data_IF_650954019754
#
_entry.id   IF_650954019754
#
_cell.length_a   1.000
_cell.length_b   1.000
_cell.length_c   1.000
_cell.angle_alpha   90.00
_cell.angle_beta   90.00
_cell.angle_gamma   90.00
#
_symmetry.space_group_name_H-M   'P 1'
#
loop_
_entity.id
_entity.type
_entity.pdbx_description
1 polymer ?
#
# COMPACT_ATOMS: atom_id res chain seq x y z
N UNK A 1 6.01 -3.91 7.70
CA UNK A 1 6.93 -2.93 9.42
C UNK A 1 6.82 -3.87 9.85
N UNK A 2 5.60 -3.94 10.60
CA UNK A 2 4.93 -4.37 11.72
C UNK A 2 5.77 -5.94 12.18
N UNK A 3 6.01 -6.66 11.14
CA UNK A 3 6.38 -8.22 11.31
C UNK A 3 8.04 -8.08 11.33
N UNK A 4 9.06 -6.84 11.10
CA UNK A 4 10.32 -6.91 11.67
C UNK A 4 10.42 -6.11 12.88
N UNK A 5 9.47 -5.08 13.45
CA UNK A 5 9.59 -4.61 14.67
C UNK A 5 9.33 -6.10 15.70
N UNK A 6 8.21 -6.78 15.25
CA UNK A 6 7.90 -8.01 16.03
C UNK A 6 9.11 -8.69 16.50
N UNK A 7 9.85 -9.17 15.29
CA UNK A 7 10.38 -10.61 15.17
C UNK A 7 12.16 -9.77 15.38
N UNK A 8 12.16 -8.69 15.42
CA UNK A 8 13.25 -7.35 16.24
C UNK A 8 13.31 -7.79 17.99
N UNK A 9 12.31 -7.02 18.12
CA UNK A 9 11.81 -7.25 19.43
C UNK A 9 11.77 -8.66 20.30
N UNK A 10 11.21 -9.72 19.69
CA UNK A 10 11.62 -10.90 20.58
C UNK A 10 12.95 -11.54 20.38
N UNK A 11 13.33 -11.54 19.29
CA UNK A 11 14.85 -11.66 19.11
C UNK A 11 16.04 -11.05 20.20
N UNK A 12 15.48 -9.60 20.43
CA UNK A 12 16.44 -8.98 21.05
C UNK A 12 16.37 -8.72 22.46
N UNK A 13 14.77 -8.72 23.52
CA UNK A 13 14.55 -9.50 24.22
C UNK A 13 13.46 -10.60 24.46
N UNK A 14 13.49 -12.03 24.72
CA UNK A 14 12.93 -12.63 24.84
C UNK A 14 11.81 -12.92 25.85
N UNK A 15 11.84 -11.57 26.79
CA UNK A 15 10.67 -11.62 27.75
C UNK A 15 10.29 -10.63 27.41
N UNK A 16 10.20 -9.73 26.46
CA UNK A 16 9.25 -9.03 25.88
C UNK A 16 8.19 -9.43 25.69
N UNK A 17 6.50 -8.65 25.96
CA UNK A 17 5.66 -9.51 25.44
C UNK A 17 5.15 -8.66 24.01
N UNK A 18 5.05 -9.49 23.37
CA UNK A 18 4.59 -8.97 21.59
C UNK A 18 3.74 -9.24 21.48
N UNK A 19 2.77 -8.32 20.90
CA UNK A 19 1.27 -8.06 20.99
C UNK A 19 1.08 -7.62 19.37
N UNK A 20 0.55 -8.27 18.70
CA UNK A 20 0.36 -7.67 16.73
C UNK A 20 -1.36 -7.85 16.57
N UNK A 21 -2.24 -6.99 16.29
CA UNK A 21 -2.99 -7.18 15.48
C UNK A 21 -2.78 -6.42 14.01
N UNK A 22 -3.79 -7.31 13.04
CA UNK A 22 -3.95 -7.29 11.92
C UNK A 22 -5.13 -7.46 11.23
N UNK A 23 -5.45 -6.01 10.20
CA UNK A 23 -7.31 -6.54 10.09
C UNK A 23 -6.99 -7.46 9.02
N UNK A 24 -6.11 -7.82 7.88
CA UNK A 24 -5.96 -9.09 7.08
C UNK A 24 -6.69 -10.25 7.69
N UNK A 25 -6.30 -11.50 6.95
CA UNK A 25 -6.46 -12.94 7.23
C UNK A 25 -4.74 -13.61 7.07
N UNK A 26 -3.86 -12.55 6.50
CA UNK A 26 -2.59 -13.62 6.04
C UNK A 26 -1.79 -11.83 6.58
N UNK A 27 -0.51 -11.95 6.94
CA UNK A 27 0.48 -10.90 6.99
C UNK A 27 1.74 -11.63 6.31
N UNK A 28 2.91 -10.26 6.33
CA UNK A 28 4.46 -10.07 5.10
C UNK A 28 4.32 -10.82 3.91
N UNK A 29 3.00 -10.05 3.29
CA UNK A 29 2.54 -10.44 1.34
C UNK A 29 3.55 -9.20 0.98
N UNK A 30 4.45 -9.73 -0.25
CA UNK A 30 5.37 -9.03 -0.66
C UNK A 30 4.12 -8.37 -1.86
N UNK A 31 3.80 -6.74 -2.06
CA UNK A 31 2.66 -6.12 -2.55
C UNK A 31 3.68 -6.20 -4.23
N UNK A 32 4.88 -5.71 -4.01
CA UNK A 32 5.84 -5.76 -5.27
C UNK A 32 5.70 -6.98 -6.10
N UNK A 33 5.15 -8.07 -5.70
CA UNK A 33 4.96 -9.27 -5.90
C UNK A 33 3.65 -9.17 -7.08
N UNK A 34 2.74 -8.27 -6.93
CA UNK A 34 1.59 -8.53 -7.62
C UNK A 34 1.55 -8.42 -9.04
N UNK A 35 2.49 -7.16 -9.74
CA UNK A 35 2.93 -7.38 -10.95
C UNK A 35 3.11 -8.53 -12.06
N UNK A 36 4.22 -9.18 -11.04
CA UNK A 36 5.07 -10.12 -11.09
C UNK A 36 3.63 -11.71 -11.46
N UNK A 37 3.09 -11.66 -10.42
CA UNK A 37 1.84 -12.41 -10.05
C UNK A 37 0.78 -12.46 -10.99
N UNK A 38 0.10 -11.46 -11.07
CA UNK A 38 -0.80 -11.31 -12.28
C UNK A 38 0.12 -11.58 -13.74
N UNK A 39 1.15 -10.97 -14.04
CA UNK A 39 1.75 -11.49 -15.42
C UNK A 39 2.31 -12.65 -15.16
N UNK A 40 2.25 -13.55 -14.66
CA UNK A 40 1.86 -15.29 -14.45
C UNK A 40 3.81 -15.73 -13.97
N UNK A 41 4.81 -14.50 -14.03
CA UNK A 41 6.08 -15.06 -13.48
C UNK A 41 6.26 -15.50 -12.50
N UNK A 42 5.33 -15.32 -11.31
CA UNK A 42 5.33 -15.90 -10.14
C UNK A 42 3.70 -16.92 -10.31
N UNK A 43 4.24 -18.09 -10.09
CA UNK A 43 3.11 -19.09 -9.95
C UNK A 43 2.65 -20.08 -9.19
N UNK A 44 3.33 -19.79 -8.06
CA UNK A 44 2.80 -19.93 -6.55
C UNK A 44 2.91 -18.99 -5.78
N UNK A 45 1.38 -18.21 -5.52
CA UNK A 45 1.53 -16.92 -4.65
C UNK A 45 2.24 -17.09 -3.02
N UNK A 46 2.35 -18.53 -2.76
CA UNK A 46 2.99 -18.63 -1.49
C UNK A 46 4.29 -18.18 -1.18
N UNK A 47 4.55 -18.09 -2.77
CA UNK A 47 6.35 -17.63 -2.85
C UNK A 47 6.36 -16.08 -1.88
N UNK A 48 4.88 -15.37 -2.28
CA UNK A 48 4.96 -14.11 -1.64
C UNK A 48 4.69 -13.48 -0.44
N UNK A 49 4.90 -14.63 0.80
CA UNK A 49 4.88 -14.31 1.90
C UNK A 49 6.25 -15.03 2.40
N UNK A 50 6.74 -13.89 3.12
CA UNK A 50 8.01 -14.19 4.16
C UNK A 50 8.11 -14.43 5.42
N UNK A 51 6.67 -14.30 5.67
CA UNK A 51 6.49 -14.64 6.93
C UNK A 51 5.11 -15.43 7.67
N UNK A 52 4.96 -15.61 8.31
CA UNK A 52 3.34 -16.62 8.88
C UNK A 52 3.08 -16.36 9.83
N UNK A 53 1.86 -16.22 10.25
CA UNK A 53 1.38 -16.36 11.71
C UNK A 53 1.56 -17.25 12.97
N UNK A 54 1.72 -18.41 12.05
CA UNK A 54 2.15 -19.49 12.69
C UNK A 54 3.63 -19.81 13.31
N UNK A 55 4.52 -19.15 12.27
CA UNK A 55 6.27 -18.75 12.20
C UNK A 55 6.62 -17.53 13.83
N UNK A 56 5.56 -16.86 13.20
CA UNK A 56 5.31 -15.40 14.59
C UNK A 56 5.16 -15.98 15.96
N UNK A 57 3.97 -16.23 16.09
CA UNK A 57 3.52 -17.54 17.21
C UNK A 57 4.79 -18.31 17.55
N UNK A 58 5.12 -19.23 16.89
CA UNK A 58 6.10 -19.76 17.37
C UNK A 58 7.86 -19.64 17.80
N UNK A 59 7.85 -18.42 17.26
CA UNK A 59 8.93 -16.89 17.96
C UNK A 59 8.88 -16.86 19.57
N UNK A 60 7.11 -17.01 19.62
CA UNK A 60 6.38 -16.42 21.09
C UNK A 60 6.07 -15.17 20.99
N UNK A 61 6.00 -14.17 19.95
CA UNK A 61 4.83 -13.18 19.69
C UNK A 61 3.12 -13.65 19.72
N UNK A 62 2.24 -12.60 20.56
CA UNK A 62 0.84 -13.08 20.26
C UNK A 62 0.39 -12.63 19.02
N UNK A 63 -0.26 -12.99 18.27
CA UNK A 63 -0.90 -12.89 16.79
C UNK A 63 -2.41 -12.78 16.62
N UNK A 64 -2.62 -12.13 16.36
CA UNK A 64 -4.60 -11.10 16.52
C UNK A 64 -4.59 -11.22 14.76
N UNK A 65 -4.78 -12.22 14.06
CA UNK A 65 -5.17 -11.72 12.35
C UNK A 65 -6.73 -11.54 12.41
N UNK A 66 -7.33 -11.01 11.59
CA UNK A 66 -8.88 -10.33 11.10
C UNK A 66 -9.26 -9.48 12.66
N UNK A 67 -8.14 -8.59 13.34
CA UNK A 67 -8.66 -7.79 14.15
C UNK A 67 -8.37 -6.43 13.78
N UNK A 68 -8.98 -5.87 14.05
CA UNK A 68 -8.62 -4.25 13.93
C UNK A 68 -9.27 -3.17 14.79
N UNK A 69 -7.96 -2.56 15.21
CA UNK A 69 -7.98 -1.43 16.66
C UNK A 69 -8.83 -0.71 15.97
N UNK A 70 -9.70 -0.37 16.58
CA UNK A 70 -10.38 0.93 15.99
C UNK A 70 -10.48 2.26 17.12
N UNK A 71 -10.02 2.11 17.73
CA UNK A 71 -9.71 3.19 19.24
C UNK A 71 -8.56 3.43 19.70
N UNK A 72 -7.84 4.20 19.91
CA UNK A 72 -7.29 4.27 21.44
C UNK A 72 -7.33 5.42 22.51
N UNK A 73 -7.30 5.22 23.23
CA UNK A 73 -7.37 5.94 24.16
C UNK A 73 -5.47 6.53 25.17
N UNK A 74 -5.12 7.03 24.03
CA UNK A 74 -3.82 7.50 24.60
C UNK A 74 -3.47 8.13 25.87
N UNK A 75 -4.61 8.50 26.79
CA UNK A 75 -4.29 8.82 28.51
C UNK A 75 -4.06 7.53 28.72
N UNK A 76 -4.77 6.55 28.85
CA UNK A 76 -4.92 5.19 29.72
C UNK A 76 -4.14 4.55 28.66
N UNK A 77 -3.42 4.29 27.82
CA UNK A 77 -2.43 3.50 27.14
C UNK A 77 -3.35 2.34 26.76
N UNK A 78 -4.60 2.42 26.49
CA UNK A 78 -5.85 1.24 26.03
C UNK A 78 -6.10 1.27 24.86
N UNK A 79 -5.66 0.39 24.32
CA UNK A 79 -6.82 0.07 22.33
C UNK A 79 -8.12 -0.48 22.72
N UNK A 80 -8.88 -0.05 21.54
CA UNK A 80 -10.37 -0.70 21.61
C UNK A 80 -10.29 -1.87 20.21
N UNK A 81 -9.97 -3.46 20.53
CA UNK A 81 -10.03 -3.97 19.35
C UNK A 81 -11.32 -5.00 19.29
N UNK A 82 -11.72 -5.18 17.52
CA UNK A 82 -12.74 -5.31 17.43
C UNK A 82 -12.06 -6.81 16.18
N UNK A 83 -12.84 -8.05 16.96
CA UNK A 83 -12.37 -9.42 16.09
C UNK A 83 -13.51 -9.06 14.73
N UNK A 84 -13.15 -8.98 13.48
CA UNK A 84 -13.84 -8.94 12.44
C UNK A 84 -14.85 -9.95 12.01
N UNK A 85 -14.70 -10.89 12.35
CA UNK A 85 -15.47 -12.23 12.02
C UNK A 85 -16.80 -12.28 12.97
N UNK A 86 -16.41 -11.72 14.25
CA UNK A 86 -17.20 -12.27 15.14
C UNK A 86 -18.16 -10.70 15.36
N UNK A 87 -17.66 -9.53 15.42
CA UNK A 87 -17.77 -8.37 15.78
C UNK A 87 -17.71 -8.05 17.28
N UNK A 88 -17.30 -9.15 18.01
CA UNK A 88 -16.98 -9.33 19.52
C UNK A 88 -15.68 -7.74 19.37
N UNK A 89 -15.84 -6.94 20.95
CA UNK A 89 -14.91 -5.95 20.96
C UNK A 89 -14.51 -6.19 22.04
N UNK A 90 -13.12 -5.95 22.57
CA UNK A 90 -12.11 -5.83 23.95
C UNK A 90 -11.51 -4.91 23.79
N UNK A 91 -10.48 -4.71 25.07
CA UNK A 91 -10.09 -3.68 25.71
C UNK A 91 -8.56 -4.53 25.85
N UNK A 92 -7.92 -3.81 25.21
CA UNK A 92 -6.18 -3.97 25.48
C UNK A 92 -5.51 -3.18 26.05
N UNK A 93 -4.22 -2.95 26.59
CA UNK A 93 -3.27 -1.98 27.61
C UNK A 93 -2.03 -2.30 26.60
N UNK A 94 -0.98 -1.03 26.76
CA UNK A 94 0.42 -1.07 25.89
C UNK A 94 1.12 -0.23 26.97
N UNK A 95 1.96 -1.02 27.08
CA UNK A 95 3.69 -0.06 27.63
C UNK A 95 3.88 0.94 26.39
N UNK A 96 4.24 0.34 25.50
CA UNK A 96 4.67 0.95 24.14
C UNK A 96 4.14 0.79 22.83
N UNK A 97 3.73 1.65 22.49
CA UNK A 97 2.91 1.13 20.65
C UNK A 97 3.63 1.37 19.90
N UNK A 98 3.48 0.57 18.75
CA UNK A 98 3.97 0.81 17.34
C UNK A 98 2.99 0.55 16.86
N UNK A 99 2.91 1.96 15.94
CA UNK A 99 2.10 2.17 15.05
C UNK A 99 2.42 1.38 13.34
N UNK A 100 1.88 0.71 12.58
CA UNK A 100 2.67 0.26 11.50
C UNK A 100 1.17 -0.29 10.27
N UNK A 101 0.34 1.06 10.50
CA UNK A 101 -0.62 0.69 10.01
C UNK A 101 -0.99 1.17 8.49
N UNK A 102 0.47 1.35 7.76
CA UNK A 102 0.80 1.26 6.56
C UNK A 102 -0.16 2.02 5.78
N UNK A 103 -0.62 2.31 4.51
CA UNK A 103 -1.14 3.19 3.42
C UNK A 103 -2.37 2.22 2.78
N UNK A 104 -3.09 3.08 2.21
CA UNK A 104 -4.46 2.65 1.66
C UNK A 104 -4.01 3.32 0.20
N UNK A 105 -4.97 2.69 -0.78
CA UNK A 105 -4.98 3.13 -2.43
C UNK A 105 -5.48 4.50 -2.29
N UNK A 106 -5.30 5.58 -2.64
CA UNK A 106 -6.20 7.43 -2.99
C UNK A 106 -7.64 6.61 -4.43
N UNK A 107 -8.41 7.28 -3.14
CA UNK A 107 -9.98 6.83 -4.16
C UNK A 107 -10.48 8.33 -3.86
N UNK A 108 -10.49 8.52 -4.99
CA UNK A 108 -10.66 10.30 -5.71
C UNK A 108 -11.92 10.35 -5.74
N UNK A 109 -12.45 11.65 -5.20
CA UNK A 109 -14.43 11.90 -5.11
C UNK A 109 -14.44 11.67 -7.05
N UNK A 110 -14.59 10.36 -7.92
CA UNK A 110 -14.68 10.20 -8.92
C UNK A 110 -16.18 9.61 -9.21
N UNK A 111 -17.24 10.41 -10.18
CA UNK A 111 -18.61 9.67 -10.16
C UNK A 111 -18.58 8.81 -10.86
N UNK A 112 -18.88 7.77 -10.19
CA UNK A 112 -18.95 6.03 -10.52
C UNK A 112 -17.86 5.41 -10.26
N UNK A 113 -16.77 6.00 -9.78
CA UNK A 113 -15.86 5.21 -8.90
C UNK A 113 -16.61 4.25 -7.88
N UNK A 114 -17.37 4.78 -6.81
CA UNK A 114 -17.74 4.23 -5.75
C UNK A 114 -19.17 3.00 -5.88
N UNK A 115 -19.17 1.97 -5.20
CA UNK A 115 -20.63 1.72 -5.21
C UNK A 115 -20.83 0.76 -4.08
N UNK A 116 -21.89 1.29 -2.90
CA UNK A 116 -22.14 0.46 -2.18
C UNK A 116 -22.82 -0.64 -2.48
N UNK A 117 -22.33 -1.53 -0.78
CA UNK A 117 -22.68 -2.79 -0.83
C UNK A 117 -21.47 -3.63 -1.78
N UNK A 118 -20.11 -3.28 -2.15
CA UNK A 118 -19.59 -4.04 -2.82
C UNK A 118 -18.15 -3.88 -2.10
N UNK A 119 -17.36 -5.12 -2.58
CA UNK A 119 -16.45 -4.85 -2.01
C UNK A 119 -15.07 -3.90 -1.96
N UNK A 120 -14.51 -3.30 -1.12
CA UNK A 120 -13.76 -1.95 -1.05
C UNK A 120 -14.36 -0.80 -1.66
N UNK A 121 -15.98 -0.64 -1.45
CA UNK A 121 -16.81 0.01 -1.91
C UNK A 121 -16.52 0.74 -3.79
N UNK A 122 -16.15 -0.04 -3.99
CA UNK A 122 -15.74 0.34 -5.29
C UNK A 122 -16.75 -0.41 -6.93
N UNK A 123 -17.44 0.05 -7.86
CA UNK A 123 -17.42 -0.28 -8.86
C UNK A 123 -17.20 -1.11 -9.16
N UNK A 124 -18.07 -2.52 -9.77
CA UNK A 124 -17.83 -3.28 -9.94
C UNK A 124 -17.14 -3.67 -11.14
N UNK A 125 -16.06 -4.26 -11.44
CA UNK A 125 -15.16 -4.05 -12.53
C UNK A 125 -13.87 -3.00 -12.53
N UNK A 126 -13.95 -2.58 -11.38
CA UNK A 126 -12.74 -1.34 -10.66
C UNK A 126 -12.13 -1.98 -9.64
N UNK A 127 -10.75 -2.61 -9.37
CA UNK A 127 -10.19 -2.84 -9.03
C UNK A 127 -8.51 -2.22 -8.28
N UNK A 128 -8.61 -2.17 -7.12
CA UNK A 128 -7.17 -1.74 -6.55
C UNK A 128 -6.23 -2.68 -6.44
N UNK A 129 -4.84 -2.29 -6.11
CA UNK A 129 -3.48 -3.22 -6.39
C UNK A 129 -2.46 -2.96 -5.13
N UNK A 130 -2.70 -3.80 -3.97
CA UNK A 130 -2.30 -3.55 -2.68
C UNK A 130 -2.62 -4.76 -2.47
N UNK A 131 -3.12 -5.37 -2.07
CA UNK A 131 -3.67 -6.46 -1.10
C UNK A 131 -3.53 -7.81 -1.77
N UNK A 132 -2.82 -8.63 -0.87
CA UNK A 132 -2.90 -10.62 -1.49
C UNK A 132 -4.28 -10.21 -2.34
N UNK A 133 -5.68 -10.67 -1.46
CA UNK A 133 -6.77 -10.87 -2.32
C UNK A 133 -7.24 -9.83 -3.22
N UNK A 134 -6.59 -8.81 -3.47
CA UNK A 134 -6.59 -7.66 -4.60
C UNK A 134 -6.12 -8.23 -5.88
N UNK A 135 -4.51 -8.40 -5.63
CA UNK A 135 -3.98 -9.44 -6.69
C UNK A 135 -4.98 -10.77 -6.84
N UNK A 136 -5.46 -11.95 -6.18
CA UNK A 136 -6.54 -12.64 -6.69
C UNK A 136 -7.68 -12.32 -7.64
N UNK A 137 -8.43 -10.97 -7.12
CA UNK A 137 -9.29 -10.37 -7.76
C UNK A 137 -8.68 -9.92 -9.08
N UNK A 138 -7.91 -9.13 -9.20
CA UNK A 138 -6.90 -8.46 -10.21
C UNK A 138 -6.98 -10.30 -11.86
N UNK A 139 -6.45 -11.19 -11.23
CA UNK A 139 -5.90 -12.73 -11.68
C UNK A 139 -7.52 -13.57 -11.87
N UNK A 140 -8.33 -13.47 -11.16
CA UNK A 140 -9.43 -13.91 -11.54
C UNK A 140 -10.40 -12.88 -12.58
N UNK A 141 -10.24 -11.66 -12.52
CA UNK A 141 -11.00 -11.08 -13.47
C UNK A 141 -10.43 -11.44 -14.71
N UNK A 142 -9.27 -11.28 -15.21
CA UNK A 142 -8.76 -11.04 -16.49
C UNK A 142 -8.66 -12.63 -17.03
N UNK A 143 -8.75 -13.52 -16.15
CA UNK A 143 -8.86 -14.94 -16.62
C UNK A 143 -10.42 -14.90 -17.31
N UNK A 144 -11.20 -13.73 -17.27
CA UNK A 144 -12.84 -14.20 -17.78
C UNK A 144 -12.64 -14.28 -19.25
N UNK A 145 -13.13 -14.46 -20.33
CA UNK A 145 -12.93 -14.00 -21.35
C UNK A 145 -13.88 -12.88 -22.21
N UNK A 146 -14.73 -12.08 -21.87
CA UNK A 146 -15.60 -11.18 -21.87
C UNK A 146 -14.55 -9.99 -21.52
N UNK A 147 -13.78 -10.05 -20.69
CA UNK A 147 -12.29 -9.18 -20.27
C UNK A 147 -11.32 -9.21 -21.49
N UNK A 148 -11.72 -8.04 -22.36
CA UNK A 148 -11.03 -8.16 -23.30
C UNK A 148 -9.29 -6.59 -23.12
N UNK A 149 -10.27 -5.43 -22.65
CA UNK A 149 -10.18 -4.27 -22.97
C UNK A 149 -10.02 -3.96 -21.17
N UNK A 150 -8.50 -3.41 -20.70
CA UNK A 150 -8.31 -3.17 -19.32
C UNK A 150 -7.62 -2.07 -19.30
N UNK A 151 -8.12 -0.62 -18.34
CA UNK A 151 -7.57 0.54 -18.60
C UNK A 151 -6.74 0.15 -17.06
N UNK A 152 -5.63 0.97 -16.96
CA UNK A 152 -5.00 1.38 -15.57
C UNK A 152 -5.05 3.33 -15.30
N UNK A 153 -5.58 2.98 -14.28
CA UNK A 153 -5.17 4.64 -14.48
C UNK A 153 -4.35 4.96 -13.15
N UNK A 154 -3.33 5.92 -13.38
CA UNK A 154 -2.48 6.43 -13.05
C UNK A 154 -0.89 5.64 -13.44
N UNK A 155 0.17 6.44 -14.22
CA UNK A 155 1.49 5.69 -14.46
C UNK A 155 2.89 6.19 -13.64
N UNK A 156 2.02 5.59 -12.36
CA UNK A 156 3.28 5.30 -11.23
C UNK A 156 3.63 3.81 -11.33
N UNK A 157 4.80 3.80 -10.90
CA UNK A 157 5.15 2.86 -11.11
C UNK A 157 4.08 1.10 -11.01
N UNK A 158 3.78 1.07 -9.56
CA UNK A 158 2.57 -0.16 -9.97
C UNK A 158 1.66 -0.15 -11.30
N UNK A 159 1.25 1.57 -11.86
CA UNK A 159 0.25 1.64 -13.16
C UNK A 159 1.33 0.61 -14.20
N UNK A 160 2.38 0.81 -14.53
CA UNK A 160 3.41 0.96 -15.25
C UNK A 160 4.00 -0.97 -15.16
N UNK A 161 4.16 -1.46 -14.24
CA UNK A 161 4.00 -2.43 -14.04
C UNK A 161 2.87 -3.78 -14.35
N UNK A 162 2.15 -3.17 -14.11
CA UNK A 162 0.56 -3.73 -14.02
C UNK A 162 0.60 -3.85 -15.84
N UNK A 163 0.90 -2.71 -16.34
CA UNK A 163 -0.03 -2.89 -17.93
C UNK A 163 1.07 -3.67 -18.37
N UNK A 164 2.32 -3.92 -18.47
CA UNK A 164 2.90 -5.11 -18.97
C UNK A 164 2.32 -6.55 -18.85
N UNK A 165 2.17 -7.03 -17.42
CA UNK A 165 1.48 -7.87 -16.99
C UNK A 165 0.07 -7.97 -17.62
N UNK A 166 -0.66 -7.04 -17.95
CA UNK A 166 -2.03 -7.61 -18.06
C UNK A 166 -1.75 -7.58 -20.05
N UNK A 167 -0.54 -6.96 -20.76
CA UNK A 167 -0.53 -7.31 -22.20
C UNK A 167 -0.14 -8.60 -22.51
N UNK A 168 0.83 -9.15 -21.19
CA UNK A 168 1.06 -10.44 -21.18
C UNK A 168 0.41 -11.76 -21.32
N UNK A 169 -0.71 -10.84 -20.66
CA UNK A 169 -2.25 -12.45 -20.64
C UNK A 169 -3.16 -11.52 -21.89
N UNK A 170 -2.51 -11.12 -23.05
CA UNK A 170 -3.16 -10.67 -24.32
C UNK A 170 -4.34 -10.10 -24.34
N UNK A 171 -4.37 -9.05 -23.47
CA UNK A 171 -5.27 -7.77 -23.08
C UNK A 171 -5.11 -6.59 -23.93
N UNK A 172 -6.03 -6.14 -24.42
CA UNK A 172 -6.07 -4.57 -24.93
C UNK A 172 -6.22 -3.86 -24.07
N UNK A 173 -4.85 -2.70 -23.67
CA UNK A 173 -4.29 -1.90 -22.28
C UNK A 173 -4.24 -0.87 -22.86
N UNK A 174 -4.83 0.00 -21.87
CA UNK A 174 -5.23 1.97 -22.13
C UNK A 174 -4.09 2.33 -20.62
N UNK A 175 -3.03 3.15 -20.66
CA UNK A 175 -2.64 3.34 -19.62
C UNK A 175 -3.10 5.03 -19.83
N UNK A 176 -3.56 5.37 -18.62
CA UNK A 176 -3.97 6.92 -18.34
C UNK A 176 -3.13 7.64 -17.25
N UNK A 177 -2.87 8.68 -17.62
CA UNK A 177 -2.45 9.71 -16.32
C UNK A 177 -2.76 10.97 -16.58
N UNK A 178 -3.27 11.82 -15.35
CA UNK A 178 -3.23 13.15 -15.71
C UNK A 178 -2.13 14.19 -15.78
N UNK A 179 -0.96 13.68 -15.04
CA UNK A 179 0.21 13.97 -15.42
C UNK A 179 0.97 13.95 -17.28
N UNK A 180 1.81 15.05 -17.19
CA UNK A 180 2.27 15.04 -18.99
C UNK A 180 3.11 13.90 -19.17
N UNK A 181 3.46 12.89 -18.19
CA UNK A 181 4.60 12.10 -18.42
C UNK A 181 4.37 10.91 -17.50
N UNK A 182 4.51 9.74 -18.19
CA UNK A 182 4.56 8.64 -17.35
C UNK A 182 6.02 8.25 -16.18
N UNK A 183 5.80 7.98 -14.78
CA UNK A 183 6.76 8.29 -14.00
C UNK A 183 7.47 9.49 -13.21
N UNK A 184 6.76 10.96 -13.71
CA UNK A 184 6.73 11.75 -13.43
C UNK A 184 7.48 12.82 -12.43
N UNK A 185 7.08 11.72 -11.12
CA UNK A 185 7.54 11.80 -10.18
C UNK A 185 9.04 11.27 -9.46
N UNK A 186 9.37 10.51 -10.25
CA UNK A 186 10.75 9.62 -9.97
C UNK A 186 11.95 9.71 -11.21
N UNK A 187 11.28 10.24 -12.16
CA UNK A 187 12.37 10.67 -13.63
C UNK A 187 12.19 12.23 -14.27
N UNK A 188 13.40 12.16 -14.76
CA UNK A 188 13.36 13.70 -15.56
C UNK A 188 13.03 13.10 -17.44
N UNK A 189 12.84 13.74 -17.74
CA UNK A 189 11.96 13.68 -19.37
C UNK A 189 12.63 12.95 -20.01
N UNK A 190 14.23 12.34 -20.16
CA UNK A 190 14.99 11.85 -21.09
C UNK A 190 15.11 10.52 -20.39
N UNK A 191 14.73 10.22 -19.29
CA UNK A 191 14.32 9.06 -19.18
C UNK A 191 12.86 8.76 -19.26
N UNK A 192 11.45 9.14 -19.24
CA UNK A 192 10.33 8.47 -19.03
C UNK A 192 10.30 8.34 -20.51
N UNK A 193 11.02 9.58 -21.70
CA UNK A 193 10.39 9.56 -23.04
C UNK A 193 11.18 8.01 -23.42
N UNK A 194 12.21 7.58 -23.48
CA UNK A 194 12.14 6.34 -23.67
C UNK A 194 11.82 5.42 -22.86
N UNK A 195 10.95 5.25 -21.80
CA UNK A 195 9.92 4.31 -21.04
C UNK A 195 8.37 4.44 -22.06
N UNK A 196 8.06 5.85 -22.11
CA UNK A 196 6.84 6.12 -23.18
C UNK A 196 7.39 5.02 -24.21
N UNK A 197 8.21 5.51 -25.17
CA UNK A 197 8.52 4.64 -26.76
C UNK A 197 8.13 3.36 -26.44
N UNK A 198 9.15 2.93 -25.12
CA UNK A 198 8.92 1.16 -24.93
C UNK A 198 7.44 0.87 -24.88
N UNK A 199 6.56 1.55 -24.16
CA UNK A 199 5.22 1.15 -23.66
C UNK A 199 4.62 1.27 -24.85
N UNK A 200 4.56 2.44 -25.59
CA UNK A 200 3.93 2.61 -27.05
C UNK A 200 4.59 1.30 -28.18
N UNK A 201 6.26 1.05 -28.10
CA UNK A 201 6.43 0.14 -28.76
C UNK A 201 5.57 -1.26 -28.54
N UNK A 202 5.21 -1.28 -27.03
CA UNK A 202 4.50 -2.92 -26.81
C UNK A 202 3.23 -3.14 -27.10
N UNK A 203 2.63 -1.74 -27.45
CA UNK A 203 1.35 -1.49 -27.98
C UNK A 203 0.24 -1.12 -27.31
N UNK A 204 0.43 -0.44 -26.04
CA UNK A 204 0.24 -0.13 -25.06
C UNK A 204 -0.92 1.37 -25.40
N UNK A 205 -2.19 1.41 -25.50
CA UNK A 205 -2.82 2.90 -25.45
C UNK A 205 -2.21 3.84 -24.47
N UNK A 206 -1.80 4.63 -24.98
CA UNK A 206 -1.03 6.09 -23.84
C UNK A 206 -1.47 6.75 -23.85
N UNK A 207 -2.49 7.21 -22.73
CA UNK A 207 -3.08 8.80 -22.58
C UNK A 207 -2.60 9.78 -21.18
N UNK A 208 -1.98 10.74 -21.59
CA UNK A 208 -1.03 11.35 -20.82
C UNK A 208 -1.98 13.04 -20.81
N UNK A 209 -1.81 13.44 -19.42
CA UNK A 209 -1.90 14.82 -19.64
C UNK A 209 -3.79 14.43 -19.40
N UNK A 210 -4.17 13.60 -18.78
CA UNK A 210 -5.80 13.61 -19.21
C UNK A 210 -6.52 13.25 -17.72
N UNK A 211 -7.66 13.57 -17.23
CA UNK A 211 -8.27 13.14 -16.09
C UNK A 211 -9.60 12.65 -16.46
N UNK A 212 -9.46 11.78 -15.89
CA UNK A 212 -11.02 10.65 -15.06
C UNK A 212 -11.86 11.50 -14.76
N UNK A 213 -12.86 11.80 -15.06
CA UNK A 213 -14.18 12.42 -14.49
C UNK A 213 -15.28 11.70 -14.09
N UNK A 214 -15.60 10.37 -14.86
CA UNK A 214 -16.68 9.83 -14.68
C UNK A 214 -16.35 8.43 -15.12
N UNK A 215 -16.80 7.38 -14.21
CA UNK A 215 -17.19 5.71 -14.37
C UNK A 215 -18.20 5.30 -14.60
N UNK A 216 -18.85 4.74 -16.03
CA UNK A 216 -20.36 4.87 -16.88
C UNK A 216 -20.39 3.19 -16.85
N UNK A 217 -21.36 3.12 -16.89
CA UNK A 217 -21.81 1.72 -16.41
C UNK A 217 -22.98 1.32 -15.28
N UNK A 218 -23.85 0.61 -16.11
CA UNK A 218 -24.94 0.45 -14.71
C UNK A 218 -24.26 -0.51 -13.42
N UNK A 219 -24.50 -2.09 -13.21
CA UNK A 219 -23.86 -2.65 -11.99
C UNK A 219 -22.59 -2.63 -12.10
N UNK A 220 -21.72 -2.19 -13.22
CA UNK A 220 -20.06 -2.87 -13.76
C UNK A 220 -20.02 -1.46 -14.69
N UNK A 221 -18.63 -1.28 -14.52
CA UNK A 221 -17.71 -0.24 -15.53
C UNK A 221 -17.98 -0.62 -16.92
N UNK A 222 -18.07 0.05 -17.96
CA UNK A 222 -18.31 -0.07 -19.21
C UNK A 222 -17.22 0.53 -20.09
N UNK A 223 -17.31 2.18 -19.41
CA UNK A 223 -16.76 3.02 -20.06
C UNK A 223 -16.39 3.87 -19.04
N UNK A 224 -14.68 4.88 -19.36
CA UNK A 224 -14.67 5.93 -18.53
C UNK A 224 -14.35 6.41 -19.36
N UNK A 225 -15.23 8.25 -18.83
CA UNK A 225 -15.10 9.30 -19.58
C UNK A 225 -14.27 10.45 -18.58
N UNK A 226 -13.30 11.03 -19.82
CA UNK A 226 -12.15 11.92 -19.14
C UNK A 226 -12.55 13.32 -19.42
N UNK A 227 -11.63 14.40 -19.59
CA UNK A 227 -11.82 15.49 -20.42
C UNK A 227 -11.45 15.65 -21.46
N UNK A 228 -10.44 14.59 -21.87
CA UNK A 228 -10.45 14.94 -23.71
C UNK A 228 -11.30 13.50 -24.52
N UNK A 229 -11.86 12.43 -23.61
CA UNK A 229 -12.71 11.16 -24.26
C UNK A 229 -13.18 10.51 -23.49
N UNK A 230 -13.74 9.87 -24.32
CA UNK A 230 -14.20 8.12 -23.13
C UNK A 230 -14.13 7.26 -24.05
N UNK A 231 -13.44 6.00 -23.15
CA UNK A 231 -12.76 5.06 -23.39
C UNK A 231 -14.29 3.97 -23.20
N UNK A 232 -14.24 3.08 -23.74
CA UNK A 232 -14.87 1.61 -23.51
C UNK A 232 -14.11 0.70 -22.94
N UNK A 233 -14.36 -0.34 -21.73
CA UNK A 233 -13.79 -0.63 -21.05
C UNK A 233 -14.56 -1.97 -20.69
N UNK A 234 -13.66 -2.97 -20.10
CA UNK A 234 -14.51 -4.10 -19.55
C UNK A 234 -13.69 -4.43 -17.91
N UNK A 235 -12.69 -3.76 -17.78
CA UNK A 235 -11.76 -3.57 -16.50
C UNK A 235 -10.72 -2.61 -16.09
N UNK A 236 -10.74 -1.88 -15.07
CA UNK A 236 -9.94 -0.78 -14.24
C UNK A 236 -9.27 -0.87 -13.23
N UNK A 237 -8.02 -0.74 -13.36
CA UNK A 237 -7.47 -0.49 -11.80
C UNK A 237 -6.83 0.60 -11.59
N UNK A 238 -7.07 0.91 -10.85
CA UNK A 238 -6.83 2.45 -9.90
C UNK A 238 -5.18 2.07 -9.34
N UNK A 239 -4.15 3.10 -9.81
CA UNK A 239 -3.08 3.16 -9.36
C UNK A 239 -2.59 4.85 -8.96
N UNK A 240 -3.33 5.34 -8.46
CA UNK A 240 -3.44 6.93 -8.68
C UNK A 240 -2.87 7.45 -6.89
N UNK A 241 -1.41 6.39 -6.60
CA UNK A 241 -0.45 6.42 -5.48
C UNK A 241 -1.82 6.03 -3.93
N UNK A 242 -1.06 6.46 -2.82
CA UNK A 242 -1.58 5.82 -1.28
C UNK A 242 -1.37 6.99 -0.70
N UNK A 243 -2.59 7.03 0.39
CA UNK A 243 -2.27 7.95 1.75
C UNK A 243 -2.22 6.82 2.91
N UNK A 244 -1.72 7.39 3.79
CA UNK A 244 -1.15 6.80 4.77
C UNK A 244 -2.70 6.61 5.83
N UNK A 245 -2.69 5.41 6.61
CA UNK A 245 -3.86 4.81 6.88
C UNK A 245 -4.10 5.55 8.26
N UNK A 246 -4.19 7.26 8.25
CA UNK A 246 -4.19 7.96 9.79
C UNK A 246 -5.48 8.28 10.48
N UNK A 247 -6.81 7.16 9.85
CA UNK A 247 -7.71 7.89 10.67
C UNK A 247 -7.81 7.42 12.53
N UNK A 248 -6.42 6.11 12.57
CA UNK A 248 -6.74 5.72 13.94
C UNK A 248 -5.98 6.76 15.06
N UNK A 249 -5.34 8.05 14.16
CA UNK A 249 -4.42 9.19 14.90
C UNK A 249 -4.19 10.17 14.37
N UNK A 250 -5.03 10.43 13.65
CA UNK A 250 -4.75 11.86 13.30
C UNK A 250 -4.98 13.12 13.63
N UNK A 251 -6.18 13.38 14.70
CA UNK A 251 -6.29 14.04 15.68
C UNK A 251 -5.85 14.31 16.80
N UNK A 252 -4.81 13.22 16.94
CA UNK A 252 -3.86 12.97 18.45
C UNK A 252 -2.55 13.19 17.70
N UNK A 253 -1.67 12.84 16.75
CA UNK A 253 -0.28 12.37 16.53
C UNK A 253 -0.27 13.94 15.62
N UNK A 254 1.28 14.04 15.90
CA UNK A 254 1.61 15.08 14.39
C UNK A 254 1.74 14.33 13.39
N UNK A 255 1.65 15.18 12.05
CA UNK A 255 1.23 14.48 10.90
C UNK A 255 1.63 15.65 9.83
N UNK A 256 2.30 15.34 9.02
CA UNK A 256 2.26 16.14 7.65
C UNK A 256 0.92 15.72 7.09
N UNK A 257 0.55 16.82 5.94
CA UNK A 257 -0.64 17.54 5.72
C UNK A 257 -1.28 15.94 4.73
N UNK A 258 -0.54 15.25 4.38
CA UNK A 258 -1.24 14.16 4.14
C UNK A 258 -1.79 12.57 4.93
N UNK A 259 -1.53 13.01 6.69
CA UNK A 259 -1.58 12.17 7.48
C UNK A 259 -0.74 11.27 7.83
N UNK A 260 0.83 11.50 6.72
CA UNK A 260 1.91 10.57 7.26
C UNK A 260 2.07 11.08 9.12
N UNK A 261 2.77 10.37 9.83
CA UNK A 261 2.93 10.56 11.37
C UNK A 261 4.99 10.93 10.87
N UNK A 262 4.76 12.08 11.91
CA UNK A 262 5.95 12.93 11.90
C UNK A 262 6.96 11.99 13.46
N UNK A 263 8.01 11.75 12.54
CA UNK A 263 8.77 10.61 13.44
C UNK A 263 10.53 10.99 13.72
N UNK A 264 10.94 11.05 14.71
CA UNK A 264 12.10 11.23 15.29
C UNK A 264 13.11 10.47 14.96
N UNK A 265 14.30 10.27 14.54
CA UNK A 265 15.31 9.27 14.44
C UNK A 265 15.19 8.04 14.58
N UNK A 266 14.57 8.06 15.69
CA UNK A 266 14.75 6.72 16.83
C UNK A 266 13.05 5.99 16.34
N UNK A 267 12.18 6.61 15.28
CA UNK A 267 10.97 6.21 15.04
C UNK A 267 9.94 6.36 15.73
N UNK A 268 10.34 7.40 17.05
CA UNK A 268 9.43 7.97 17.50
C UNK A 268 8.02 9.03 17.38
N UNK A 269 7.39 8.90 17.70
CA UNK A 269 6.14 10.05 17.44
C UNK A 269 6.82 11.56 18.04
N UNK A 270 6.69 13.03 17.39
CA UNK A 270 7.28 13.91 18.27
C UNK A 270 6.07 14.29 19.46
N UNK A 271 4.92 13.31 19.12
CA UNK A 271 4.11 13.95 20.65
C UNK A 271 4.23 12.98 22.38
N UNK A 272 4.37 11.48 21.43
CA UNK A 272 4.11 10.74 22.72
C UNK A 272 5.38 9.94 22.55
N UNK A 273 6.04 10.04 23.90
CA UNK A 273 7.34 9.07 23.97
C UNK A 273 7.44 7.46 23.89
N UNK A 274 6.12 6.83 24.25
CA UNK A 274 4.82 5.78 24.22
C UNK A 274 4.97 5.29 22.74
N UNK A 275 4.88 6.33 21.88
CA UNK A 275 4.48 5.47 20.49
C UNK A 275 5.14 6.03 19.52
N UNK A 276 5.49 5.14 18.41
CA UNK A 276 6.42 4.96 17.74
C UNK A 276 5.78 4.54 16.69
N UNK A 277 5.81 4.95 15.39
CA UNK A 277 5.43 5.05 14.14
C UNK A 277 6.34 4.52 12.97
N UNK A 278 6.01 3.30 12.13
CA UNK A 278 7.03 2.93 10.90
C UNK A 278 6.39 2.36 9.81
N UNK A 279 6.85 2.42 8.68
CA UNK A 279 6.44 1.96 7.35
C UNK A 279 5.78 3.19 6.65
N UNK A 280 4.44 2.90 5.63
CA UNK A 280 3.61 4.21 5.08
C UNK A 280 2.82 4.40 5.95
N UNK A 281 2.63 4.17 7.50
CA UNK A 281 1.96 5.27 7.93
C UNK A 281 2.49 6.50 8.81
N UNK A 282 3.86 6.28 9.07
CA UNK A 282 4.97 7.29 9.26
C UNK A 282 5.83 8.37 7.76
N UNK A 283 6.26 9.68 8.08
CA UNK A 283 7.06 10.23 7.69
C UNK A 283 8.59 9.64 7.67
N UNK A 284 9.26 9.84 6.23
CA UNK A 284 10.92 9.90 6.57
C UNK A 284 11.58 10.77 6.54
N UNK A 285 12.39 10.94 7.08
CA UNK A 285 13.98 11.98 6.45
C UNK A 285 14.40 11.57 5.47
N UNK A 286 14.13 12.53 4.44
CA UNK A 286 14.85 12.39 3.41
C UNK A 286 16.42 13.32 3.41
N UNK A 287 17.19 12.28 3.20
CA UNK A 287 18.82 13.13 3.09
C UNK A 287 19.22 13.87 1.53
N UNK A 288 17.94 14.12 0.53
CA UNK A 288 18.22 14.32 -0.51
C UNK A 288 17.52 15.51 0.14
N UNK A 289 16.28 16.34 0.41
CA UNK A 289 15.79 17.59 0.63
C UNK A 289 16.06 17.78 2.33
N UNK A 290 16.63 16.87 2.92
CA UNK A 290 16.71 17.79 4.50
C UNK A 290 15.37 17.73 4.90
N UNK A 291 14.48 16.97 4.96
CA UNK A 291 13.07 17.27 5.48
C UNK A 291 12.43 15.70 5.78
N UNK A 292 10.99 16.02 6.46
CA UNK A 292 10.57 14.93 6.54
C UNK A 292 9.30 14.71 5.21
N UNK A 293 9.62 13.61 4.78
CA UNK A 293 9.01 13.46 3.48
C UNK A 293 7.67 11.87 3.43
N UNK A 294 7.20 12.14 2.97
CA UNK A 294 6.02 10.94 2.59
C UNK A 294 7.02 9.62 1.42
N UNK A 295 7.86 8.72 1.58
CA UNK A 295 8.45 7.75 0.59
C UNK A 295 7.69 6.56 0.86
N UNK A 296 7.29 6.08 0.58
CA UNK A 296 6.14 4.51 0.87
C UNK A 296 6.93 3.52 -0.01
N UNK A 297 8.05 3.01 0.72
CA UNK A 297 8.66 2.01 -0.11
C UNK A 297 9.24 1.07 1.34
N UNK A 298 9.28 -0.57 0.69
CA UNK A 298 9.40 -1.32 1.10
C UNK A 298 10.26 -1.35 2.36
N UNK A 299 12.02 -0.76 1.87
CA UNK A 299 13.21 -0.97 1.79
C UNK A 299 13.07 -0.03 3.41
N UNK A 300 12.36 1.32 2.99
CA UNK A 300 11.92 2.00 4.97
C UNK A 300 11.05 1.23 5.64
N UNK A 301 10.34 0.67 5.55
CA UNK A 301 9.11 -0.24 6.32
C UNK A 301 10.00 -1.23 6.63
N UNK A 302 10.87 -1.85 6.26
CA UNK A 302 11.72 -3.00 7.41
C UNK A 302 12.79 -2.17 8.25
N UNK A 303 13.53 -1.26 7.92
CA UNK A 303 14.66 -0.79 8.46
C UNK A 303 14.04 0.04 9.53
N UNK A 304 13.07 0.81 9.47
CA UNK A 304 12.16 1.59 10.44
C UNK A 304 11.69 0.42 11.48
N UNK A 305 11.18 -0.57 11.47
CA UNK A 305 10.99 -1.48 12.36
C UNK A 305 12.14 -2.26 12.91
N UNK A 306 13.12 -2.22 12.43
CA UNK A 306 14.37 -2.92 13.11
C UNK A 306 15.00 -1.28 14.20
N UNK A 307 14.54 -0.15 13.77
CA UNK A 307 14.90 1.22 14.87
C UNK A 307 14.24 1.33 15.49
N UNK A 308 12.88 1.45 15.24
CA UNK A 308 11.87 0.63 16.30
C UNK A 308 12.12 0.38 17.40
N UNK A 309 12.19 -1.24 16.91
CA UNK A 309 12.54 -2.14 18.01
C UNK A 309 13.56 -1.98 19.20
N UNK A 310 14.56 -1.86 18.01
CA UNK A 310 15.49 -1.48 19.30
C UNK A 310 15.58 0.01 20.34
N UNK A 311 15.01 0.79 19.99
CA UNK A 311 14.75 2.45 20.45
C UNK A 311 13.46 1.79 21.78
N UNK A 312 12.62 0.96 21.66
CA UNK A 312 11.90 0.31 22.56
C UNK A 312 12.79 -0.02 23.84
N UNK A 313 13.82 -0.86 23.17
CA UNK A 313 14.73 -1.62 24.27
C UNK A 313 16.00 -1.07 24.93
N UNK A 314 15.66 0.64 24.42
CA UNK A 314 16.84 1.58 24.92
C UNK A 314 18.45 0.89 24.34
N UNK A 315 18.54 0.25 23.52
CA UNK A 315 19.70 0.22 22.81
C UNK A 315 20.33 1.67 22.01
N UNK A 316 19.59 2.57 21.50
CA UNK A 316 19.93 3.81 20.94
C UNK A 316 20.59 3.59 19.50
N UNK A 317 19.81 3.40 18.43
CA UNK A 317 19.89 2.66 17.27
C UNK A 317 19.34 4.41 16.06
N UNK A 318 19.82 5.01 15.66
CA UNK A 318 19.46 6.45 14.41
C UNK A 318 18.94 5.54 13.59
N UNK A 319 17.61 5.77 12.85
CA UNK A 319 17.71 5.88 11.40
C UNK A 319 18.60 6.47 10.39
N UNK A 320 18.90 5.99 9.63
CA UNK A 320 20.06 7.14 8.83
C UNK A 320 19.58 7.92 7.65
N UNK A 321 18.13 7.76 7.79
CA UNK A 321 16.92 8.65 6.58
C UNK A 321 17.68 7.84 5.41
N UNK A 322 16.62 8.46 4.41
CA UNK A 322 16.45 7.66 2.90
C UNK A 322 17.19 8.70 1.98
N UNK A 323 17.56 8.15 0.86
CA UNK A 323 17.37 8.68 -1.19
C UNK A 323 16.71 8.53 -1.76
N UNK A 324 15.11 7.71 -0.77
CA UNK A 324 14.33 7.47 -1.88
C UNK A 324 14.69 6.63 -3.13
N UNK A 325 15.95 5.75 -3.12
CA UNK A 325 16.24 4.79 -4.02
C UNK A 325 15.36 3.68 -4.47
N UNK A 326 14.99 3.73 -5.76
CA UNK A 326 14.18 2.77 -6.20
C UNK A 326 14.57 2.46 -8.04
N UNK A 327 13.99 1.73 -8.32
CA UNK A 327 13.77 0.96 -9.98
C UNK A 327 13.16 0.50 -10.00
N UNK A 328 12.75 0.42 -11.30
CA UNK A 328 11.81 -0.79 -12.66
C UNK A 328 12.24 -1.06 -13.38
N UNK A 329 11.56 -2.11 -13.64
CA UNK A 329 12.00 -2.54 -15.05
C UNK A 329 10.31 -2.46 -16.24
N UNK A 330 10.62 -2.03 -17.27
CA UNK A 330 9.70 -1.12 -18.57
C UNK A 330 10.43 -2.07 -19.64
N UNK A 331 9.26 -3.12 -20.34
CA UNK A 331 8.88 -3.71 -21.08
C UNK A 331 10.97 -3.72 -21.29
#
# INVERSE_FOLDING_TARGET
>A
AGTWAAKTLKATDPNCQVVTYDRNDNISFLACGIALWVGGVVKDPKGLFYASPEGLKSEGIEVYMGHEVTKIDWANKKMTVKELKTGKEFEDNYDKLILATGSWPVTPPIEGLKQEGTTYGLKKGIFFSKLYQQGQDIINEIAKPEVKKVMVVGAGYIGVELIEAFKNHGKEVILMEAMPRVMANYFDKEITDEAEKRIKDAGIELHLGETVKKFEGDDRVKKVVTDKGSYDVDMVVMSVGFRPNSELYKDYLETLPNGAIVVDTTMKSSKDENVYAIGDCSSVYSCSSKSHEYIALATNAVRMGIVAANNILGKKVNYCGTQGSNAICVF
#
